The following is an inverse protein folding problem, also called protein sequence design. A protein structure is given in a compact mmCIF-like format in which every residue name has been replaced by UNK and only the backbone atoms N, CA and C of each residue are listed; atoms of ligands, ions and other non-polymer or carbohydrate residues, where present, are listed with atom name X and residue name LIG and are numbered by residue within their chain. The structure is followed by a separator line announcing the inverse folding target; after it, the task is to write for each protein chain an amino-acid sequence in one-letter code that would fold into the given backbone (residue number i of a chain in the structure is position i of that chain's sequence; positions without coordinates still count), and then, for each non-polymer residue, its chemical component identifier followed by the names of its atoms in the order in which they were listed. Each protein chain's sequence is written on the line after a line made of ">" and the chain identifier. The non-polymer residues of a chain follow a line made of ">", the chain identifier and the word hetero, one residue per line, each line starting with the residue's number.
data_IF_052131408513
#
_entry.id   IF_052131408513
#
_cell.length_a   1.000
_cell.length_b   1.000
_cell.length_c   1.000
_cell.angle_alpha   90.00
_cell.angle_beta   90.00
_cell.angle_gamma   90.00
#
_symmetry.space_group_name_H-M   'P 1'
#
loop_
_entity.id
_entity.type
_entity.pdbx_description
1 polymer ?
#
# COMPACT_ATOMS: atom_id res chain seq x y z
N UNK A 1 21.22 15.21 1.70
CA UNK A 1 20.78 13.89 1.08
C UNK A 1 20.77 12.97 2.12
N UNK A 2 19.34 12.98 2.68
CA UNK A 2 18.96 11.57 3.58
C UNK A 2 19.51 10.08 2.74
N UNK A 3 20.54 9.37 3.04
CA UNK A 3 20.69 7.97 3.13
C UNK A 3 19.12 7.23 3.25
N UNK A 4 18.71 6.71 3.02
CA UNK A 4 17.30 6.35 3.67
C UNK A 4 17.68 4.58 3.49
N UNK A 5 18.71 4.30 4.27
CA UNK A 5 19.39 3.05 4.32
C UNK A 5 18.36 1.88 4.40
N UNK A 6 17.76 1.60 3.68
CA UNK A 6 16.25 0.29 3.93
C UNK A 6 16.84 -0.55 3.57
N UNK A 7 16.50 -1.06 4.80
CA UNK A 7 16.94 -2.90 5.29
C UNK A 7 16.10 -3.91 4.82
N UNK A 8 16.55 -4.83 3.99
CA UNK A 8 15.62 -5.68 3.02
C UNK A 8 15.51 -7.35 4.07
N UNK A 9 14.32 -7.59 4.49
CA UNK A 9 13.97 -8.28 5.35
C UNK A 9 13.32 -9.54 4.64
N UNK A 10 13.51 -10.44 4.28
CA UNK A 10 13.57 -11.74 3.37
C UNK A 10 12.05 -11.96 4.44
N UNK A 11 10.88 -12.04 3.86
CA UNK A 11 9.94 -13.12 4.28
C UNK A 11 9.10 -13.56 3.38
N UNK A 12 8.21 -15.08 4.04
CA UNK A 12 7.10 -15.40 3.31
C UNK A 12 5.70 -14.80 3.48
N UNK A 13 4.87 -15.15 2.41
CA UNK A 13 2.84 -15.07 2.47
C UNK A 13 2.81 -16.62 2.67
N UNK A 14 2.19 -16.10 4.36
CA UNK A 14 1.21 -17.88 4.51
C UNK A 14 0.23 -17.50 5.26
N UNK A 15 -0.72 -17.83 4.40
CA UNK A 15 -2.52 -17.38 4.95
C UNK A 15 -2.57 -16.15 4.72
N UNK A 16 -2.53 -15.09 3.68
CA UNK A 16 -2.47 -13.87 3.62
C UNK A 16 -1.48 -13.07 5.04
N UNK A 17 -0.72 -13.52 5.75
CA UNK A 17 0.32 -12.92 6.73
C UNK A 17 1.67 -13.15 6.55
N UNK A 18 2.25 -11.51 6.12
CA UNK A 18 4.16 -11.92 6.04
C UNK A 18 4.51 -12.69 7.15
N UNK A 19 5.44 -13.41 6.98
CA UNK A 19 6.21 -13.95 8.39
C UNK A 19 7.72 -13.41 7.86
N UNK A 20 8.82 -12.91 8.53
CA UNK A 20 9.82 -12.56 8.32
C UNK A 20 10.72 -13.48 8.71
N UNK A 21 11.42 -14.39 7.50
CA UNK A 21 12.41 -15.39 7.89
C UNK A 21 13.83 -15.18 8.97
N UNK A 22 13.82 -13.70 8.73
CA UNK A 22 14.99 -13.43 9.59
C UNK A 22 14.86 -13.68 10.90
N UNK A 23 16.14 -14.57 11.71
CA UNK A 23 16.52 -14.41 13.14
C UNK A 23 16.49 -13.27 13.95
N UNK A 24 16.53 -11.86 13.39
CA UNK A 24 16.32 -10.62 13.87
C UNK A 24 15.00 -10.18 14.32
N UNK A 25 14.78 -9.76 15.15
CA UNK A 25 13.62 -9.72 15.87
C UNK A 25 13.49 -7.80 15.69
N UNK A 26 12.40 -7.61 15.15
CA UNK A 26 12.33 -6.11 14.57
C UNK A 26 11.98 -5.21 16.52
N UNK A 27 12.47 -4.34 16.80
CA UNK A 27 11.95 -4.04 18.18
C UNK A 27 10.58 -3.32 17.85
N UNK A 28 10.13 -3.79 19.20
CA UNK A 28 8.74 -2.81 19.44
C UNK A 28 8.78 -1.56 18.91
N UNK A 29 7.44 -1.19 18.33
CA UNK A 29 7.32 0.12 17.24
C UNK A 29 8.12 0.82 16.54
N UNK A 30 8.75 -0.59 15.53
CA UNK A 30 9.49 -0.27 14.49
C UNK A 30 8.34 0.00 13.22
N UNK A 31 8.33 1.39 12.67
CA UNK A 31 7.69 1.62 11.53
C UNK A 31 8.34 0.58 10.19
N UNK A 32 7.11 -0.38 9.72
CA UNK A 32 7.66 -1.39 8.38
C UNK A 32 6.69 -0.96 7.32
N UNK A 33 7.34 -0.91 6.16
CA UNK A 33 6.71 -0.41 5.03
C UNK A 33 6.56 -1.66 4.06
N UNK A 34 5.83 -2.45 2.93
CA UNK A 34 5.22 -3.79 2.49
C UNK A 34 5.72 -3.14 0.84
N UNK A 35 6.12 -3.53 0.27
CA UNK A 35 6.75 -3.51 -1.05
C UNK A 35 6.20 -4.64 -1.90
N UNK A 36 5.06 -4.06 -2.11
CA UNK A 36 4.68 -5.41 -3.28
C UNK A 36 4.95 -4.79 -4.61
N UNK A 37 5.69 -5.63 -5.20
CA UNK A 37 5.98 -5.28 -6.95
C UNK A 37 4.26 -6.04 -7.88
N UNK A 38 4.00 -5.23 -9.02
CA UNK A 38 2.55 -5.32 -9.38
C UNK A 38 2.68 -6.56 -10.48
N UNK A 39 4.03 -7.37 -10.61
CA UNK A 39 3.74 -8.36 -11.18
C UNK A 39 3.37 -9.92 -10.06
N UNK A 40 3.62 -9.06 -8.47
CA UNK A 40 3.48 -10.41 -7.71
C UNK A 40 1.92 -10.36 -7.33
N UNK A 41 1.33 -9.12 -7.52
CA UNK A 41 0.02 -8.99 -7.16
C UNK A 41 -1.16 -9.61 -8.13
N UNK A 42 -1.94 -10.29 -7.16
CA UNK A 42 -3.47 -11.17 -7.98
C UNK A 42 -3.74 -10.25 -9.17
N UNK A 43 -4.64 -10.71 -10.15
CA UNK A 43 -5.31 -10.05 -10.77
C UNK A 43 -6.48 -9.51 -9.91
N UNK A 44 -7.33 -10.36 -9.75
CA UNK A 44 -8.02 -10.11 -8.55
C UNK A 44 -8.31 -8.52 -7.82
N UNK A 45 -6.92 -8.44 -6.88
CA UNK A 45 -6.08 -7.39 -6.13
C UNK A 45 -5.98 -6.38 -7.32
N UNK A 46 -5.75 -6.63 -8.29
CA UNK A 46 -5.41 -5.57 -9.51
C UNK A 46 -6.91 -4.84 -9.46
N UNK A 47 -7.46 -5.49 -9.96
CA UNK A 47 -9.04 -5.06 -10.20
C UNK A 47 -9.80 -4.59 -9.52
N UNK A 48 -9.81 -5.00 -8.28
CA UNK A 48 -10.07 -4.41 -6.65
C UNK A 48 -9.39 -2.91 -6.51
N UNK A 49 -8.03 -2.71 -6.70
CA UNK A 49 -7.46 -1.41 -6.00
C UNK A 49 -7.78 -0.48 -7.48
N UNK A 50 -7.94 -0.80 -8.81
CA UNK A 50 -8.17 -0.24 -9.68
C UNK A 50 -9.60 0.35 -9.65
N UNK A 51 -10.63 -0.73 -9.35
CA UNK A 51 -11.98 -0.07 -8.57
C UNK A 51 -11.82 1.22 -7.70
N UNK A 52 -11.29 0.75 -6.50
CA UNK A 52 -11.07 1.57 -5.58
C UNK A 52 -10.65 3.25 -5.77
N UNK A 53 -9.36 3.07 -6.79
CA UNK A 53 -8.80 4.25 -7.32
C UNK A 53 -10.28 5.26 -8.26
N UNK A 54 -10.79 4.67 -9.17
CA UNK A 54 -11.96 4.96 -9.91
C UNK A 54 -12.44 5.41 -8.45
N UNK A 55 -13.30 5.10 -7.89
CA UNK A 55 -14.35 5.41 -6.97
C UNK A 55 -13.74 6.60 -5.65
N UNK A 56 -12.21 6.62 -6.01
CA UNK A 56 -12.01 8.00 -5.44
C UNK A 56 -11.32 9.06 -5.68
N UNK A 57 -11.27 9.02 -7.01
CA UNK A 57 -11.08 10.33 -8.29
C UNK A 57 -12.84 10.95 -8.51
N UNK A 58 -13.48 9.71 -8.81
CA UNK A 58 -15.10 10.30 -9.20
C UNK A 58 -15.97 10.81 -7.60
N UNK A 59 -15.23 10.64 -6.49
CA UNK A 59 -15.57 11.28 -5.19
C UNK A 59 -14.70 12.50 -4.98
N UNK A 60 -13.46 12.68 -5.49
CA UNK A 60 -13.49 13.99 -5.24
C UNK A 60 -13.69 14.79 -6.35
N UNK A 61 -13.98 14.74 -7.57
CA UNK A 61 -14.29 15.05 -8.48
C UNK A 61 -15.94 15.66 -8.31
N UNK A 62 -16.63 14.98 -7.59
CA UNK A 62 -17.97 15.48 -6.83
C UNK A 62 -17.60 16.68 -5.64
N UNK A 63 -17.15 16.61 -4.99
CA UNK A 63 -16.15 17.33 -4.21
C UNK A 63 -15.78 18.50 -5.08
N UNK A 64 -15.13 18.81 -5.44
CA UNK A 64 -14.81 19.82 -6.67
C UNK A 64 -16.20 20.57 -7.11
N UNK A 65 -17.07 19.91 -8.06
CA UNK A 65 -18.12 20.27 -8.33
C UNK A 65 -19.25 21.06 -7.34
N UNK A 66 -19.47 20.66 -5.83
CA UNK A 66 -20.11 21.28 -5.05
C UNK A 66 -19.40 22.35 -4.78
N UNK A 67 -18.23 22.45 -4.26
CA UNK A 67 -17.49 23.37 -3.80
C UNK A 67 -17.22 24.94 -5.05
N UNK A 68 -17.31 24.64 -6.45
CA UNK A 68 -17.59 25.56 -7.82
C UNK A 68 -18.85 25.62 -7.39
N UNK A 69 -20.35 25.02 -7.25
CA UNK A 69 -21.58 25.69 -7.23
C UNK A 69 -21.89 26.40 -5.82
N UNK A 70 -21.37 26.28 -4.69
CA UNK A 70 -21.34 27.14 -3.53
C UNK A 70 -20.59 28.44 -3.26
N UNK A 71 -20.13 28.56 -4.47
CA UNK A 71 -19.17 30.18 -4.66
C UNK A 71 -19.92 31.01 -5.39
#
# INVERSE_FOLDING_TARGET
>A
MSTDSRTSIPGIVKNGVVVPQANQRLVEGTHVEIIVEPEAMSAELKLELQAWDQASDEAWAMIEKWEAEEQ
#
